data_IF_899665186694
#
_entry.id   IF_899665186694
#
_cell.length_a   1.000
_cell.length_b   1.000
_cell.length_c   1.000
_cell.angle_alpha   90.00
_cell.angle_beta   90.00
_cell.angle_gamma   90.00
#
_symmetry.space_group_name_H-M   'P 1'
#
loop_
_entity.id
_entity.type
_entity.pdbx_description
1 polymer ?
#
# COMPACT_ATOMS: atom_id res chain seq x y z
N UNK A 1 -21.66 -8.38 -13.37
CA UNK A 1 -20.51 -9.47 -13.01
C UNK A 1 -19.80 -9.39 -11.39
N UNK A 2 -19.96 -10.17 -10.96
CA UNK A 2 -19.23 -10.68 -9.93
C UNK A 2 -18.25 -10.46 -10.19
N UNK A 3 -17.38 -9.30 -9.81
CA UNK A 3 -15.61 -9.13 -9.85
C UNK A 3 -15.23 -10.37 -8.54
N UNK A 4 -14.80 -11.20 -8.88
CA UNK A 4 -14.04 -12.22 -8.62
C UNK A 4 -12.56 -11.60 -7.91
N UNK A 5 -12.95 -11.06 -6.24
CA UNK A 5 -11.78 -10.83 -5.95
C UNK A 5 -10.57 -11.01 -5.90
N UNK A 6 -9.57 -11.23 -6.77
CA UNK A 6 -8.31 -11.97 -6.96
C UNK A 6 -7.54 -10.79 -6.18
N UNK A 7 -7.05 -12.16 -5.39
CA UNK A 7 -5.55 -11.86 -4.72
C UNK A 7 -4.85 -11.12 -4.62
N UNK A 8 -3.92 -9.87 -4.55
CA UNK A 8 -2.78 -9.71 -5.12
C UNK A 8 -1.69 -10.43 -4.78
N UNK A 9 -1.35 -11.15 -5.95
CA UNK A 9 0.09 -12.67 -6.01
C UNK A 9 1.13 -11.67 -5.58
N UNK A 10 2.55 -11.91 -5.19
CA UNK A 10 3.53 -11.57 -5.35
C UNK A 10 4.29 -10.94 -6.66
N UNK A 11 3.63 -11.45 -7.71
CA UNK A 11 4.54 -11.19 -8.66
C UNK A 11 3.25 -9.38 -9.32
N UNK A 12 2.44 -9.56 -8.38
CA UNK A 12 1.49 -8.45 -8.79
C UNK A 12 1.95 -7.47 -7.85
N UNK A 13 2.69 -7.39 -6.33
CA UNK A 13 3.05 -6.30 -5.32
C UNK A 13 4.67 -5.67 -6.18
N UNK A 14 5.64 -7.13 -6.71
CA UNK A 14 6.57 -6.13 -7.22
C UNK A 14 6.05 -5.28 -8.53
N UNK A 15 5.19 -5.59 -9.46
CA UNK A 15 5.18 -4.70 -10.45
C UNK A 15 4.08 -3.24 -9.50
N UNK A 16 3.66 -3.56 -8.84
CA UNK A 16 3.08 -2.09 -8.16
C UNK A 16 4.43 -1.25 -7.76
N UNK A 17 5.29 -2.10 -7.24
CA UNK A 17 6.59 -1.38 -6.85
C UNK A 17 7.21 -0.54 -7.68
N UNK A 18 7.66 -1.67 -8.83
CA UNK A 18 8.12 -0.43 -10.03
C UNK A 18 7.47 0.26 -10.30
N UNK A 19 6.26 0.47 -11.04
CA UNK A 19 5.60 1.33 -11.29
C UNK A 19 5.60 2.36 -10.05
N UNK A 20 5.18 1.95 -8.84
CA UNK A 20 4.80 3.58 -7.72
C UNK A 20 5.84 4.32 -8.25
N UNK A 21 7.08 3.58 -7.73
CA UNK A 21 8.17 4.22 -7.26
C UNK A 21 8.64 5.08 -8.62
N UNK A 22 8.27 4.57 -9.92
CA UNK A 22 8.62 5.34 -11.15
C UNK A 22 7.11 6.37 -11.72
N UNK A 23 6.79 6.62 -10.70
CA UNK A 23 5.64 8.21 -11.01
C UNK A 23 4.21 7.58 -11.52
N UNK A 24 3.79 6.27 -11.58
CA UNK A 24 2.70 5.96 -12.35
C UNK A 24 1.63 6.20 -11.04
N UNK A 25 0.27 6.56 -11.69
CA UNK A 25 -0.95 7.00 -10.94
C UNK A 25 -1.58 5.60 -10.71
N UNK A 26 -2.35 5.35 -9.57
CA UNK A 26 -2.99 4.35 -8.96
C UNK A 26 -3.79 3.49 -9.75
N UNK A 27 -4.54 4.65 -11.00
CA UNK A 27 -5.38 3.95 -11.51
C UNK A 27 -4.70 3.20 -12.86
N UNK A 28 -3.51 3.59 -13.33
CA UNK A 28 -2.70 2.98 -14.43
C UNK A 28 -2.17 2.22 -14.17
N UNK A 29 -1.83 1.77 -12.82
CA UNK A 29 -1.24 0.61 -12.01
C UNK A 29 -2.27 -0.36 -12.11
N UNK A 30 -3.39 -0.48 -11.55
CA UNK A 30 -4.30 -1.11 -11.78
C UNK A 30 -4.96 -1.50 -13.19
N UNK A 31 -4.42 -0.52 -14.06
CA UNK A 31 -4.95 -0.76 -15.53
C UNK A 31 -4.02 -2.15 -16.01
N UNK A 32 -2.74 -1.92 -15.15
CA UNK A 32 -1.52 -2.53 -16.07
C UNK A 32 -1.92 -4.23 -15.25
N UNK A 33 -2.15 -4.41 -14.17
CA UNK A 33 -2.52 -5.54 -13.64
C UNK A 33 -3.66 -6.24 -13.51
N UNK A 34 -4.83 -5.28 -14.04
CA UNK A 34 -5.58 -6.12 -14.48
C UNK A 34 -7.04 -6.24 -12.93
N UNK A 35 -6.11 -4.79 -12.04
CA UNK A 35 -7.33 -4.72 -10.91
C UNK A 35 -8.07 -3.65 -10.57
N UNK A 36 -9.24 -3.57 -9.66
CA UNK A 36 -9.75 -2.14 -9.00
C UNK A 36 -8.66 -1.12 -8.68
N UNK A 37 -8.46 0.48 -9.11
CA UNK A 37 -7.99 0.76 -8.19
C UNK A 37 -7.77 0.78 -6.67
N UNK A 38 -9.11 0.98 -6.05
CA UNK A 38 -8.92 0.35 -4.73
C UNK A 38 -8.54 -0.65 -3.79
N UNK A 39 -7.96 -2.07 -5.04
CA UNK A 39 -7.81 -3.05 -4.33
C UNK A 39 -6.10 -2.68 -4.44
N UNK A 40 -5.61 -1.59 -5.48
CA UNK A 40 -3.99 -1.16 -5.40
C UNK A 40 -3.77 -0.35 -4.11
N UNK A 41 -4.78 0.55 -3.80
CA UNK A 41 -4.76 1.64 -3.11
C UNK A 41 -4.84 0.57 -1.44
N UNK A 42 -5.61 0.22 -1.11
CA UNK A 42 -5.40 -0.89 0.07
C UNK A 42 -4.16 -1.48 -0.10
N UNK A 43 -3.76 -2.09 -0.99
CA UNK A 43 -2.36 -2.40 -1.34
C UNK A 43 -1.18 -1.51 -0.69
N UNK A 44 -1.11 -0.41 -1.16
CA UNK A 44 0.24 0.65 -1.27
C UNK A 44 -0.15 0.59 0.38
N UNK A 45 -1.65 0.63 0.78
CA UNK A 45 -1.52 1.24 2.50
C UNK A 45 -1.01 -0.08 3.38
N UNK A 46 -1.22 -1.19 3.05
CA UNK A 46 -0.76 -2.43 3.88
C UNK A 46 1.02 -2.40 3.91
N UNK A 47 1.35 -1.93 2.24
CA UNK A 47 3.28 -2.16 2.36
C UNK A 47 3.62 -0.67 3.21
N UNK A 48 2.91 0.93 3.30
CA UNK A 48 3.41 1.75 3.67
C UNK A 48 4.05 1.34 4.68
N UNK A 49 5.85 2.03 4.75
CA UNK A 49 6.63 1.97 5.31
C UNK A 49 6.83 2.26 6.97
N UNK A 50 5.66 4.04 6.68
CA UNK A 50 5.54 5.01 7.60
C UNK A 50 6.58 6.20 6.89
N UNK A 51 7.58 6.21 5.83
CA UNK A 51 8.42 6.78 5.33
C UNK A 51 7.72 7.18 3.76
N UNK A 52 8.00 8.86 3.58
CA UNK A 52 8.12 9.22 2.04
C UNK A 52 8.79 9.22 1.49
N UNK A 53 9.16 9.06 0.14
CA UNK A 53 10.28 9.51 -0.87
C UNK A 53 10.17 10.77 -0.81
N UNK A 54 11.76 11.05 -1.62
CA UNK A 54 12.00 12.14 -1.92
C UNK A 54 10.88 12.62 -3.16
N UNK A 55 9.98 13.53 -3.27
CA UNK A 55 8.77 14.22 -4.19
C UNK A 55 7.49 13.72 -3.75
N UNK A 56 7.24 13.14 -1.98
CA UNK A 56 5.86 13.22 -1.35
C UNK A 56 5.13 11.53 -1.35
N UNK A 57 5.35 11.05 -2.24
CA UNK A 57 5.02 9.27 -1.60
C UNK A 57 5.58 8.87 -0.96
N UNK A 58 4.31 8.01 -0.72
CA UNK A 58 4.82 7.03 0.79
C UNK A 58 5.16 6.23 0.62
N UNK A 59 6.46 5.63 0.91
CA UNK A 59 7.29 4.74 0.59
C UNK A 59 6.13 3.29 1.04
N UNK A 60 6.56 2.25 -0.24
CA UNK A 60 6.23 1.06 -0.38
C UNK A 60 7.04 -0.12 -0.61
N UNK A 61 6.72 -0.95 0.36
CA UNK A 61 7.34 -1.91 0.62
C UNK A 61 6.35 -3.36 0.08
N UNK A 62 7.04 -4.14 -0.93
CA UNK A 62 6.34 -5.28 -1.18
C UNK A 62 6.44 -6.29 -0.12
N UNK A 63 7.01 -6.72 0.70
CA UNK A 63 7.50 -7.54 1.22
C UNK A 63 6.61 -7.17 2.60
N UNK A 64 6.46 -6.17 3.09
CA UNK A 64 5.29 -6.26 4.17
C UNK A 64 4.32 -5.90 3.76
N UNK A 65 3.84 -5.70 2.58
CA UNK A 65 2.49 -6.30 1.97
C UNK A 65 1.93 -7.42 1.90
N UNK A 66 2.86 -8.33 1.61
CA UNK A 66 2.97 -9.84 1.76
C UNK A 66 2.73 -10.57 2.90
N UNK A 67 3.89 -9.85 4.05
CA UNK A 67 4.01 -9.93 5.66
C UNK A 67 2.19 -9.99 5.74
N UNK A 68 1.68 -8.83 6.16
CA UNK A 68 0.25 -8.45 6.28
C UNK A 68 -0.69 -9.06 5.25
N UNK A 69 -0.40 -9.70 4.62
CA UNK A 69 -1.35 -10.42 3.75
C UNK A 69 -1.85 -11.74 4.27
N UNK A 70 -0.45 -12.38 4.18
CA UNK A 70 -0.61 -13.65 5.11
C UNK A 70 -0.71 -13.59 6.26
N UNK A 71 -0.70 -12.87 7.11
CA UNK A 71 -1.69 -12.66 8.99
C UNK A 71 -2.85 -12.59 8.75
N UNK A 72 -3.76 -11.83 7.14
CA UNK A 72 -5.23 -11.82 7.56
C UNK A 72 -5.80 -12.64 7.39
N UNK A 73 -5.16 -13.66 5.80
CA UNK A 73 -5.16 -15.24 5.58
C UNK A 73 -4.99 -15.94 6.44
N UNK A 74 -4.28 -15.92 7.62
CA UNK A 74 -4.37 -16.78 8.29
C UNK A 74 -5.36 -16.71 9.69
N UNK A 75 -6.12 -15.65 9.23
CA UNK A 75 -7.54 -15.28 10.26
C UNK A 75 -6.87 -14.52 11.71
N UNK A 76 -6.22 -14.07 11.73
CA UNK A 76 -5.70 -12.57 12.48
C UNK A 76 -6.11 -11.49 12.14
N UNK A 77 -6.70 -10.50 12.99
CA UNK A 77 -7.45 -9.57 12.40
C UNK A 77 -6.06 -8.65 12.32
N UNK A 78 -5.51 -8.03 10.80
CA UNK A 78 -4.90 -6.89 11.02
C UNK A 78 -4.80 -6.02 12.06
N UNK A 79 -3.48 -6.21 12.49
CA UNK A 79 -3.67 -5.04 13.59
C UNK A 79 -3.79 -3.34 12.59
N UNK A 80 -4.91 -2.82 13.03
CA UNK A 80 -4.82 -1.62 12.47
C UNK A 80 -3.35 -0.93 12.93
N UNK A 81 -2.45 -0.96 11.96
CA UNK A 81 -1.27 -0.31 11.66
C UNK A 81 -1.66 1.50 11.69
N UNK A 82 -2.40 2.30 13.06
CA UNK A 82 -2.04 3.47 12.80
C UNK A 82 -0.86 3.58 12.72
N UNK A 83 -0.85 4.45 11.43
CA UNK A 83 0.39 5.18 10.78
C UNK A 83 1.41 5.97 12.54
N UNK A 84 2.47 5.96 12.73
CA UNK A 84 2.88 6.54 14.02
C UNK A 84 2.41 7.79 13.79
N UNK A 85 2.01 8.63 14.75
CA UNK A 85 1.39 9.97 14.56
C UNK A 85 2.84 10.98 14.05
N UNK A 86 2.50 11.46 13.31
CA UNK A 86 3.66 13.03 12.60
C UNK A 86 3.94 13.46 13.90
N UNK A 87 5.32 13.02 14.31
CA UNK A 87 5.59 13.72 15.55
C UNK A 87 6.22 15.23 14.99
N UNK A 88 5.45 16.32 14.78
CA UNK A 88 5.68 17.31 14.20
C UNK A 88 4.77 18.67 13.82
N UNK A 89 4.09 19.12 14.82
CA UNK A 89 4.15 20.59 14.26
C UNK A 89 4.14 20.69 16.03
N UNK A 90 4.61 21.12 17.04
CA UNK A 90 4.96 21.60 18.12
C UNK A 90 4.22 22.52 18.38
N UNK A 91 2.93 23.29 19.44
CA UNK A 91 2.10 24.13 19.83
C UNK A 91 2.67 25.41 19.81
N UNK A 92 3.13 26.12 18.59
CA UNK A 92 3.44 27.84 19.23
C UNK A 92 2.52 28.37 20.11
N UNK A 93 3.46 28.46 21.03
CA UNK A 93 3.27 29.54 22.43
C UNK A 93 2.62 30.65 21.66
N UNK A 94 1.74 31.32 22.04
CA UNK A 94 1.57 32.73 22.07
C UNK A 94 1.68 33.11 23.66
#
# INVERSE_FOLDING_TARGET
>A
MSEVKRAITDAMRQRIYEMWISGYKVANIAADIGVNAHTVKSELERGYTGDIYIGGRKVYDPDRASAIAKMVKAGRPPVRIVPPVVLGKEPRHD
#
